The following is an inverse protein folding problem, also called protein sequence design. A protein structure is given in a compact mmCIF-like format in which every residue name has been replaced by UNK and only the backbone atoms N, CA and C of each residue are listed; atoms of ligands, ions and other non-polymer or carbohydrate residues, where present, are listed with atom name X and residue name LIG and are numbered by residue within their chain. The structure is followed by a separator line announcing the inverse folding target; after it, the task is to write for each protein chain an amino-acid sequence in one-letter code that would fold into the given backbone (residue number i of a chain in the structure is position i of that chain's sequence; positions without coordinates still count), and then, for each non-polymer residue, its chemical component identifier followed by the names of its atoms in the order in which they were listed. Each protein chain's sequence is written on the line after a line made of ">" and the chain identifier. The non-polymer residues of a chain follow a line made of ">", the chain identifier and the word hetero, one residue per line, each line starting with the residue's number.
data_IF_226737035599
#
_entry.id   IF_226737035599
#
_cell.length_a   1.000
_cell.length_b   1.000
_cell.length_c   1.000
_cell.angle_alpha   90.00
_cell.angle_beta   90.00
_cell.angle_gamma   90.00
#
_symmetry.space_group_name_H-M   'P 1'
#
loop_
_entity.id
_entity.type
_entity.pdbx_description
1 polymer ?
#
# COMPACT_ATOMS: atom_id res chain seq x y z
N UNK A 1 -0.43 -20.52 41.28
CA UNK A 1 0.91 -20.72 40.45
C UNK A 1 0.12 -19.95 38.92
N UNK A 2 -0.83 -20.55 38.35
CA UNK A 2 -1.26 -20.37 36.80
C UNK A 2 -1.90 -18.64 36.64
N UNK A 3 -2.50 -18.43 37.38
CA UNK A 3 -2.84 -16.99 37.74
C UNK A 3 -1.86 -15.55 37.50
N UNK A 4 -0.44 -15.86 38.16
CA UNK A 4 0.37 -14.98 37.94
C UNK A 4 0.79 -15.17 36.25
N UNK A 5 1.26 -16.63 36.15
CA UNK A 5 1.68 -16.86 34.52
C UNK A 5 0.91 -16.04 33.52
N UNK A 6 -0.95 -15.77 33.76
CA UNK A 6 -1.22 -15.20 33.10
C UNK A 6 -1.96 -13.55 32.87
N UNK A 7 -1.35 -13.52 34.17
CA UNK A 7 -1.21 -11.71 34.29
C UNK A 7 0.25 -11.26 33.38
N UNK A 8 1.49 -11.83 33.77
CA UNK A 8 2.71 -11.85 33.15
C UNK A 8 2.23 -11.91 31.86
N UNK A 9 1.68 -12.64 31.21
CA UNK A 9 1.32 -12.97 29.49
C UNK A 9 0.85 -11.72 29.30
N UNK A 10 -0.35 -11.14 29.71
CA UNK A 10 -1.22 -10.11 29.90
C UNK A 10 -0.69 -9.33 29.61
N UNK A 11 0.30 -8.61 30.66
CA UNK A 11 0.83 -7.71 30.83
C UNK A 11 1.55 -7.68 30.05
N UNK A 12 2.22 -8.64 29.15
CA UNK A 12 3.57 -8.35 28.26
C UNK A 12 3.07 -7.84 26.99
N UNK A 13 1.55 -8.82 26.55
CA UNK A 13 0.43 -8.25 25.77
C UNK A 13 0.12 -6.65 25.36
N UNK A 14 0.45 -6.46 26.60
CA UNK A 14 -0.51 -4.70 26.98
C UNK A 14 0.70 -4.16 26.93
N UNK A 15 2.29 -4.06 27.56
CA UNK A 15 2.98 -3.24 27.11
C UNK A 15 3.45 -3.34 25.39
N UNK A 16 3.15 -4.57 24.50
CA UNK A 16 3.56 -4.95 23.43
C UNK A 16 2.97 -4.18 22.56
N UNK A 17 1.43 -3.93 22.63
CA UNK A 17 0.59 -3.32 22.13
C UNK A 17 0.72 -1.56 22.63
N UNK A 18 0.99 -1.22 24.09
CA UNK A 18 1.68 0.24 23.62
C UNK A 18 2.33 0.44 23.47
N UNK A 19 3.79 -0.01 23.01
CA UNK A 19 4.85 0.09 22.75
C UNK A 19 4.90 0.28 20.82
N UNK A 20 3.68 -0.50 20.21
CA UNK A 20 3.41 -0.74 18.98
C UNK A 20 2.30 0.74 18.72
N UNK A 21 1.85 0.97 19.40
CA UNK A 21 0.99 2.44 19.34
C UNK A 21 2.01 3.42 19.49
N UNK A 22 2.56 3.44 19.99
CA UNK A 22 3.79 4.65 20.59
C UNK A 22 4.75 4.95 18.96
N UNK A 23 4.80 3.73 18.65
CA UNK A 23 5.27 3.75 17.15
C UNK A 23 4.56 3.55 16.35
N UNK A 24 3.41 3.68 16.22
CA UNK A 24 2.47 4.52 15.23
C UNK A 24 2.56 5.70 15.10
N UNK A 25 3.37 6.35 16.05
CA UNK A 25 3.62 7.86 15.43
C UNK A 25 4.57 7.99 14.20
N UNK A 26 4.32 8.74 13.84
CA UNK A 26 4.39 9.15 12.27
C UNK A 26 6.20 9.91 11.76
N UNK A 27 7.05 9.67 13.18
CA UNK A 27 7.87 10.20 13.19
C UNK A 27 9.18 9.47 13.14
N UNK A 28 9.10 7.95 12.61
CA UNK A 28 10.27 7.19 12.15
C UNK A 28 9.61 6.93 10.59
N UNK A 29 10.74 6.88 9.96
CA UNK A 29 10.81 6.66 8.27
C UNK A 29 10.96 5.12 7.79
N UNK A 30 10.24 4.83 7.39
CA UNK A 30 10.12 3.14 6.96
C UNK A 30 11.54 2.81 6.44
N UNK A 31 12.53 4.01 6.19
CA UNK A 31 13.76 3.44 5.88
C UNK A 31 14.69 3.00 6.75
N UNK A 32 14.59 3.27 8.05
CA UNK A 32 15.48 3.02 9.06
C UNK A 32 15.49 1.60 9.73
N UNK A 33 13.65 1.46 9.77
CA UNK A 33 13.17 0.05 9.65
C UNK A 33 14.05 -1.09 8.44
N UNK A 34 14.12 -0.78 7.24
CA UNK A 34 14.93 -1.42 6.56
C UNK A 34 16.45 -1.91 6.89
N UNK A 35 17.32 -0.74 7.72
CA UNK A 35 18.34 -1.29 7.81
C UNK A 35 18.85 -1.97 9.14
N UNK A 36 17.82 -2.28 10.14
CA UNK A 36 17.85 -2.78 11.16
C UNK A 36 17.38 -4.45 11.02
N UNK A 37 16.69 -4.66 9.77
CA UNK A 37 16.19 -6.15 9.47
C UNK A 37 17.15 -6.97 9.40
N UNK A 38 18.47 -6.63 8.84
CA UNK A 38 19.91 -7.59 8.68
C UNK A 38 20.23 -8.01 9.95
N UNK A 39 20.54 -7.06 10.53
CA UNK A 39 21.11 -7.00 11.87
C UNK A 39 20.17 -8.23 12.92
N UNK A 40 18.57 -7.79 12.86
CA UNK A 40 17.89 -8.87 13.76
C UNK A 40 17.53 -10.25 13.22
N UNK A 41 17.93 -10.57 11.94
CA UNK A 41 18.41 -11.64 10.93
C UNK A 41 19.18 -12.48 11.38
N UNK A 42 20.44 -11.82 11.69
CA UNK A 42 22.07 -11.93 11.93
C UNK A 42 21.54 -12.33 13.75
N UNK A 43 21.45 -12.05 14.15
CA UNK A 43 21.02 -12.37 16.00
C UNK A 43 20.26 -13.62 15.81
N UNK A 44 19.45 -13.45 15.10
CA UNK A 44 18.37 -14.87 15.18
C UNK A 44 18.98 -15.85 14.48
N UNK A 45 19.60 -15.69 13.65
CA UNK A 45 20.66 -17.28 12.64
C UNK A 45 21.63 -17.27 14.01
N UNK A 46 22.13 -16.56 14.73
CA UNK A 46 23.23 -16.84 16.26
C UNK A 46 22.61 -17.72 16.76
N UNK A 47 21.55 -17.13 17.37
CA UNK A 47 20.58 -17.78 18.34
C UNK A 47 20.10 -19.20 18.19
N UNK A 48 19.93 -19.15 16.87
CA UNK A 48 19.30 -20.65 15.88
C UNK A 48 20.75 -21.13 16.47
N UNK A 49 22.04 -21.12 15.62
CA UNK A 49 23.40 -21.88 16.19
C UNK A 49 23.84 -22.08 17.69
N UNK A 50 23.92 -21.12 18.31
CA UNK A 50 23.96 -21.48 19.69
C UNK A 50 22.88 -22.38 20.43
N UNK A 51 21.82 -22.26 19.78
CA UNK A 51 20.68 -23.45 20.59
C UNK A 51 21.14 -24.93 19.94
N UNK A 52 21.25 -24.82 18.69
CA UNK A 52 21.76 -26.05 18.27
C UNK A 52 22.91 -26.82 18.63
N UNK A 53 23.82 -25.90 18.85
CA UNK A 53 25.31 -26.02 19.18
C UNK A 53 25.12 -26.61 20.86
N UNK A 54 24.35 -25.93 21.65
CA UNK A 54 24.27 -26.29 23.21
C UNK A 54 23.61 -27.79 22.93
N UNK A 55 22.19 -27.89 22.19
CA UNK A 55 21.73 -28.80 22.25
C UNK A 55 22.25 -30.39 21.81
N UNK A 56 23.20 -29.91 20.75
CA UNK A 56 24.01 -31.50 20.63
C UNK A 56 25.35 -31.80 21.05
N UNK A 57 25.92 -30.31 22.08
CA UNK A 57 26.86 -30.48 23.28
C UNK A 57 26.14 -30.98 24.44
N UNK A 58 24.83 -31.44 24.65
CA UNK A 58 24.21 -32.05 25.34
C UNK A 58 24.13 -33.42 25.19
N UNK A 59 24.40 -33.99 23.94
CA UNK A 59 23.73 -35.36 23.60
C UNK A 59 25.13 -35.98 23.66
N UNK A 60 26.37 -35.19 22.62
CA UNK A 60 27.61 -35.85 23.21
C UNK A 60 28.37 -36.14 24.48
N UNK A 61 28.00 -35.56 25.40
CA UNK A 61 28.89 -35.27 26.52
C UNK A 61 28.03 -36.85 27.34
N UNK A 62 28.75 -37.89 27.27
CA UNK A 62 28.50 -39.05 28.15
C UNK A 62 28.39 -38.85 29.52
N UNK A 63 27.14 -38.92 29.51
CA UNK A 63 26.04 -38.45 31.07
C UNK A 63 26.35 -39.10 31.61
N UNK A 64 27.32 -40.13 32.01
CA UNK A 64 27.25 -40.83 33.66
C UNK A 64 28.64 -40.71 34.31
N UNK A 65 29.87 -39.71 34.21
CA UNK A 65 30.53 -39.73 34.88
C UNK A 65 30.98 -38.33 36.03
N UNK A 66 30.65 -37.40 35.01
CA UNK A 66 30.63 -35.88 35.88
C UNK A 66 29.18 -34.80 36.33
N UNK A 67 28.40 -34.71 37.06
CA UNK A 67 26.96 -34.28 37.10
C UNK A 67 27.35 -32.90 37.25
N UNK A 68 28.25 -32.35 37.73
CA UNK A 68 28.49 -30.98 37.51
C UNK A 68 28.73 -30.50 36.06
N UNK A 69 29.43 -31.10 34.97
CA UNK A 69 28.94 -30.27 33.26
C UNK A 69 27.98 -30.62 33.18
N UNK A 70 26.77 -31.45 33.56
CA UNK A 70 25.32 -31.83 32.86
C UNK A 70 24.83 -30.58 33.68
N UNK A 71 24.93 -29.95 34.69
CA UNK A 71 24.25 -28.52 34.89
C UNK A 71 25.17 -27.76 34.53
N UNK A 72 25.76 -27.46 33.97
CA UNK A 72 26.49 -26.32 33.41
C UNK A 72 26.05 -26.36 31.83
N UNK A 73 25.70 -27.40 31.20
CA UNK A 73 25.56 -27.61 30.20
C UNK A 73 24.29 -27.13 29.67
N UNK A 74 23.15 -27.78 30.48
CA UNK A 74 21.74 -27.42 31.29
C UNK A 74 21.44 -25.67 31.32
N UNK A 75 22.21 -25.14 31.96
CA UNK A 75 22.34 -24.05 32.46
C UNK A 75 22.44 -23.00 31.22
N UNK A 76 23.45 -23.45 30.27
CA UNK A 76 24.07 -22.91 28.71
C UNK A 76 22.91 -23.05 28.04
N UNK A 77 21.93 -24.21 27.58
CA UNK A 77 20.77 -24.46 27.07
C UNK A 77 19.33 -23.68 27.25
N UNK A 78 19.46 -23.45 28.87
CA UNK A 78 18.06 -22.33 29.00
C UNK A 78 18.36 -21.21 28.52
N UNK A 79 19.59 -20.70 28.71
CA UNK A 79 20.17 -19.56 28.40
C UNK A 79 19.86 -19.41 26.38
N UNK A 80 20.25 -20.10 25.87
CA UNK A 80 20.51 -19.80 24.41
C UNK A 80 18.61 -20.37 24.13
N UNK A 81 17.87 -20.73 24.28
CA UNK A 81 16.34 -21.22 24.39
C UNK A 81 15.77 -19.65 24.74
N UNK A 82 15.96 -19.17 25.73
CA UNK A 82 14.96 -17.75 25.91
C UNK A 82 16.12 -16.59 24.70
N UNK A 83 17.12 -16.87 24.71
CA UNK A 83 17.55 -15.86 23.44
C UNK A 83 16.58 -16.11 21.88
N UNK A 84 16.82 -17.27 21.83
CA UNK A 84 16.28 -17.78 20.19
C UNK A 84 14.37 -17.23 20.52
N UNK A 85 13.78 -17.58 21.68
CA UNK A 85 12.74 -16.87 21.78
C UNK A 85 13.10 -15.68 21.65
N UNK A 86 13.51 -14.67 22.20
CA UNK A 86 13.51 -13.23 22.33
C UNK A 86 13.90 -12.66 21.21
N UNK A 87 14.43 -13.27 20.20
CA UNK A 87 15.28 -13.13 18.86
C UNK A 87 14.41 -13.14 17.54
N UNK A 88 13.77 -14.36 17.62
CA UNK A 88 12.60 -14.85 17.10
C UNK A 88 10.96 -14.01 17.28
N UNK A 89 11.15 -13.45 18.14
CA UNK A 89 9.46 -12.71 18.36
C UNK A 89 10.28 -11.13 18.12
N UNK A 90 11.11 -10.81 18.31
CA UNK A 90 11.67 -9.54 17.67
C UNK A 90 11.42 -9.41 15.76
N UNK A 91 11.81 -10.30 15.82
CA UNK A 91 11.73 -10.79 14.34
C UNK A 91 10.11 -10.74 13.75
N UNK A 92 9.50 -11.72 13.42
CA UNK A 92 7.84 -11.81 14.48
C UNK A 92 7.78 -10.18 13.95
N UNK A 93 7.36 -9.36 15.29
CA UNK A 93 7.30 -7.78 15.58
C UNK A 93 7.58 -7.07 14.89
N UNK A 94 8.38 -7.40 14.06
CA UNK A 94 9.66 -6.38 13.36
C UNK A 94 8.25 -6.53 11.87
N UNK A 95 7.76 -7.55 11.48
CA UNK A 95 7.13 -7.86 9.96
C UNK A 95 6.08 -7.55 10.07
N UNK A 96 5.46 -7.60 12.02
CA UNK A 96 3.78 -7.04 12.12
C UNK A 96 4.25 -5.41 11.74
N UNK A 97 4.98 -4.63 12.69
CA UNK A 97 5.05 -3.41 12.12
C UNK A 97 5.56 -2.86 11.03
N UNK A 98 6.40 -3.45 10.41
CA UNK A 98 6.72 -3.00 8.87
C UNK A 98 5.23 -3.22 7.98
N UNK A 99 4.08 -3.93 8.15
CA UNK A 99 3.06 -4.36 7.53
C UNK A 99 2.03 -2.76 8.12
N UNK A 100 2.04 -2.94 9.76
CA UNK A 100 1.09 -1.88 10.29
C UNK A 100 1.54 -0.19 9.55
N UNK A 101 2.81 -0.16 9.58
CA UNK A 101 2.96 1.35 9.01
C UNK A 101 2.89 1.61 7.94
N UNK A 102 3.28 0.63 6.67
CA UNK A 102 2.78 0.30 5.30
C UNK A 102 1.05 0.98 5.25
N UNK A 103 0.53 0.19 6.62
CA UNK A 103 -1.05 0.29 5.91
C UNK A 103 -1.33 1.88 6.10
N UNK A 104 -0.90 2.27 7.74
CA UNK A 104 -1.28 3.53 8.23
C UNK A 104 -0.78 4.17 6.82
N UNK A 105 -0.04 4.30 6.74
CA UNK A 105 0.55 5.46 5.89
C UNK A 105 -0.29 5.77 4.29
N UNK A 106 -0.34 4.53 3.90
CA UNK A 106 -1.94 4.26 2.92
C UNK A 106 -2.94 5.13 3.61
N UNK A 107 -2.90 4.36 4.69
CA UNK A 107 -4.76 5.30 5.00
C UNK A 107 -4.65 7.08 5.13
N UNK A 108 -4.03 7.16 5.80
CA UNK A 108 -3.45 8.74 5.80
C UNK A 108 -3.72 9.60 4.12
N UNK A 109 -2.63 8.88 3.44
CA UNK A 109 -2.69 9.44 2.24
C UNK A 109 -3.64 9.62 1.41
N UNK A 110 -4.28 7.86 1.28
CA UNK A 110 -6.32 8.03 1.39
C UNK A 110 -7.01 8.66 1.35
N UNK A 111 -7.14 8.96 2.89
CA UNK A 111 -8.00 10.27 3.76
C UNK A 111 -7.99 11.47 3.03
N UNK A 112 -6.83 12.35 3.36
CA UNK A 112 -5.72 13.30 2.92
C UNK A 112 -6.69 13.78 1.32
N UNK A 113 -6.26 12.65 0.11
CA UNK A 113 -6.77 12.62 -1.05
C UNK A 113 -8.30 12.35 -1.19
N UNK A 114 -9.26 11.64 -0.46
CA UNK A 114 -10.21 11.97 -0.43
C UNK A 114 -11.39 12.84 0.07
N UNK A 115 -10.58 13.75 0.98
CA UNK A 115 -10.95 15.19 1.43
C UNK A 115 -10.76 15.92 0.19
N UNK A 116 -9.88 16.34 -0.01
CA UNK A 116 -9.26 16.58 -1.76
C UNK A 116 -10.19 16.83 -2.59
N UNK A 117 -10.59 15.59 -3.17
CA UNK A 117 -11.81 15.15 -3.33
C UNK A 117 -13.21 15.66 -3.97
N UNK A 118 -13.37 15.30 -2.28
CA UNK A 118 -14.55 15.62 -2.02
C UNK A 118 -14.66 16.99 -2.09
N UNK A 119 -13.84 17.97 -1.59
CA UNK A 119 -13.60 19.30 -1.79
C UNK A 119 -13.60 19.95 -3.32
N UNK A 120 -12.81 19.08 -4.07
CA UNK A 120 -13.17 19.52 -4.95
C UNK A 120 -14.31 19.44 -6.05
N UNK A 121 -15.23 18.56 -5.69
CA UNK A 121 -16.57 17.84 -6.17
C UNK A 121 -17.41 18.52 -5.98
N UNK A 122 -17.57 19.42 -4.66
CA UNK A 122 -18.41 20.41 -3.88
C UNK A 122 -18.08 21.62 -4.90
N UNK A 123 -17.12 21.95 -5.19
CA UNK A 123 -16.85 23.02 -5.84
C UNK A 123 -16.77 23.46 -7.11
N UNK A 124 -16.93 22.29 -7.40
CA UNK A 124 -17.52 22.01 -8.87
C UNK A 124 -19.05 21.75 -8.86
N UNK A 125 -19.71 21.31 -7.88
CA UNK A 125 -20.83 21.10 -8.40
C UNK A 125 -22.20 22.45 -7.74
N UNK A 126 -21.14 23.49 -6.60
CA UNK A 126 -21.49 24.79 -5.89
C UNK A 126 -21.33 25.97 -7.81
N UNK A 127 -20.38 25.55 -8.02
CA UNK A 127 -19.86 26.15 -9.50
C UNK A 127 -21.09 26.22 -10.34
N UNK A 128 -21.41 24.87 -10.80
CA UNK A 128 -22.40 24.26 -11.92
C UNK A 128 -23.60 25.02 -11.05
N UNK A 129 -23.87 24.86 -9.94
CA UNK A 129 -25.39 24.85 -9.31
C UNK A 129 -25.52 26.63 -9.35
N UNK A 130 -24.37 27.85 -9.33
CA UNK A 130 -24.26 29.41 -9.35
C UNK A 130 -24.57 29.60 -11.08
N UNK A 131 -23.83 28.94 -12.10
CA UNK A 131 -24.42 28.89 -13.30
C UNK A 131 -25.55 29.08 -13.77
N UNK A 132 -26.03 27.80 -13.33
CA UNK A 132 -27.66 27.50 -13.52
C UNK A 132 -28.65 28.69 -12.66
N UNK A 133 -28.29 29.05 -11.54
CA UNK A 133 -29.32 30.24 -10.90
C UNK A 133 -28.97 31.42 -11.58
N UNK A 134 -27.96 31.68 -12.45
CA UNK A 134 -27.51 33.08 -12.69
C UNK A 134 -28.12 33.10 -14.37
N UNK A 135 -28.34 31.50 -14.82
CA UNK A 135 -28.71 31.21 -15.97
C UNK A 135 -30.83 31.17 -15.72
N UNK A 136 -31.02 31.12 -14.56
CA UNK A 136 -32.33 31.18 -14.52
C UNK A 136 -32.75 32.88 -14.02
N UNK A 137 -32.03 33.77 -13.25
CA UNK A 137 -32.12 34.93 -12.55
C UNK A 137 -32.24 35.74 -14.46
N UNK A 138 -31.51 35.30 -15.54
CA UNK A 138 -31.17 35.91 -16.49
C UNK A 138 -32.75 35.57 -17.34
N UNK A 139 -33.41 34.44 -17.13
CA UNK A 139 -34.50 34.37 -17.85
C UNK A 139 -35.88 34.71 -17.09
N UNK A 140 -35.40 35.09 -15.84
CA UNK A 140 -36.66 36.11 -15.21
C UNK A 140 -36.55 37.35 -15.49
N UNK A 141 -35.55 37.73 -15.11
CA UNK A 141 -34.95 39.38 -15.57
C UNK A 141 -35.64 40.30 -17.04
N UNK A 142 -35.60 38.91 -18.13
CA UNK A 142 -36.38 39.02 -19.18
C UNK A 142 -37.63 39.28 -19.58
N UNK A 143 -38.31 38.49 -18.74
CA UNK A 143 -39.85 38.56 -18.40
C UNK A 143 -40.59 40.08 -17.85
N UNK A 144 -39.58 40.82 -17.15
CA UNK A 144 -40.17 41.89 -16.49
C UNK A 144 -39.75 43.17 -17.22
N UNK A 145 -39.18 43.38 -18.19
CA UNK A 145 -38.39 44.61 -19.22
C UNK A 145 -39.34 44.71 -20.37
N UNK A 146 -40.69 44.47 -20.71
CA UNK A 146 -41.22 44.59 -21.74
C UNK A 146 -41.66 46.14 -22.35
N UNK A 147 -40.80 46.61 -23.02
CA UNK A 147 -40.76 47.62 -23.74
C UNK A 147 -40.49 47.12 -25.69
N UNK A 148 -41.32 47.51 -26.84
CA UNK A 148 -41.39 46.84 -27.70
C UNK A 148 -40.47 47.13 -28.67
N UNK A 149 -38.83 46.37 -28.87
CA UNK A 149 -38.35 46.41 -29.67
C UNK A 149 -37.27 45.28 -29.99
N UNK A 150 -37.03 44.62 -29.67
CA UNK A 150 -36.09 43.13 -29.69
C UNK A 150 -36.66 41.83 -30.40
N UNK A 151 -37.59 41.61 -31.09
CA UNK A 151 -37.93 40.44 -31.65
C UNK A 151 -36.88 40.18 -32.62
N UNK A 152 -36.22 40.62 -33.44
CA UNK A 152 -35.24 40.35 -34.43
C UNK A 152 -34.19 39.75 -33.46
N UNK A 153 -33.59 40.57 -32.52
CA UNK A 153 -32.40 39.72 -31.81
C UNK A 153 -32.24 38.46 -31.06
N UNK A 154 -33.30 38.35 -30.40
CA UNK A 154 -33.28 37.54 -29.95
C UNK A 154 -33.64 35.78 -30.82
N UNK A 155 -34.04 35.84 -31.59
CA UNK A 155 -33.99 34.69 -33.09
C UNK A 155 -32.67 34.61 -33.46
N UNK A 156 -32.14 35.65 -33.70
CA UNK A 156 -30.62 35.29 -34.19
C UNK A 156 -29.76 34.66 -32.70
N UNK A 157 -29.61 35.16 -31.92
CA UNK A 157 -29.41 34.71 -30.85
C UNK A 157 -29.69 33.27 -30.12
N UNK A 158 -30.65 32.54 -30.24
CA UNK A 158 -31.39 31.47 -30.00
C UNK A 158 -30.48 30.64 -31.25
N UNK A 159 -30.54 30.98 -32.15
CA UNK A 159 -30.42 30.08 -33.74
C UNK A 159 -28.65 29.47 -33.12
N UNK A 160 -27.88 31.20 -32.97
CA UNK A 160 -26.70 30.59 -32.57
C UNK A 160 -26.34 29.64 -31.07
N UNK A 161 -27.17 30.07 -30.32
CA UNK A 161 -27.36 29.39 -29.28
C UNK A 161 -27.36 27.58 -29.45
N UNK A 162 -28.02 27.19 -30.60
CA UNK A 162 -28.60 26.21 -30.88
C UNK A 162 -27.32 25.55 -31.63
N UNK A 163 -26.75 26.34 -32.48
CA UNK A 163 -25.51 25.75 -33.27
C UNK A 163 -24.23 25.88 -32.48
N UNK A 164 -23.98 26.56 -31.81
CA UNK A 164 -22.62 26.54 -30.53
C UNK A 164 -23.15 24.58 -29.73
N UNK A 165 -23.84 24.73 -29.52
CA UNK A 165 -24.89 23.30 -28.65
C UNK A 165 -24.96 21.74 -29.88
N UNK A 166 -24.78 22.24 -30.61
CA UNK A 166 -24.89 20.90 -31.77
C UNK A 166 -23.20 20.88 -32.08
N UNK A 167 -22.33 22.07 -32.14
CA UNK A 167 -21.10 21.59 -32.38
C UNK A 167 -20.24 21.18 -31.36
N UNK A 168 -20.25 21.64 -29.94
CA UNK A 168 -20.06 21.13 -28.82
C UNK A 168 -20.57 19.98 -28.05
N UNK A 169 -21.63 19.19 -29.19
CA UNK A 169 -21.81 17.78 -29.04
C UNK A 169 -20.82 17.15 -30.24
N UNK A 170 -20.52 17.77 -31.47
CA UNK A 170 -19.77 17.03 -31.85
C UNK A 170 -18.81 16.98 -31.62
N UNK A 171 -18.25 18.03 -31.38
CA UNK A 171 -16.61 18.01 -30.55
C UNK A 171 -16.47 17.18 -29.45
N UNK A 172 -17.61 16.73 -28.38
CA UNK A 172 -17.92 15.99 -27.27
C UNK A 172 -17.73 14.27 -27.57
N UNK A 173 -18.62 14.10 -28.94
CA UNK A 173 -18.58 13.08 -29.77
C UNK A 173 -17.03 12.19 -29.73
N UNK A 174 -16.20 13.58 -30.82
CA UNK A 174 -14.85 13.38 -31.48
C UNK A 174 -14.18 13.02 -30.33
N UNK A 175 -14.23 13.48 -29.26
CA UNK A 175 -13.00 13.40 -28.32
C UNK A 175 -13.29 11.84 -27.72
N UNK A 176 -14.86 11.55 -27.75
CA UNK A 176 -15.22 10.36 -27.20
C UNK A 176 -14.45 9.64 -28.08
N UNK A 177 -14.65 9.31 -29.49
CA UNK A 177 -14.01 8.32 -30.23
C UNK A 177 -12.91 8.33 -30.22
N UNK A 178 -11.83 9.79 -30.28
CA UNK A 178 -10.45 9.84 -30.38
C UNK A 178 -9.91 8.85 -28.51
N UNK A 179 -10.32 9.49 -27.41
CA UNK A 179 -10.23 8.82 -26.43
C UNK A 179 -10.58 6.83 -26.51
N UNK A 180 -11.41 6.46 -27.28
CA UNK A 180 -11.69 5.12 -27.44
C UNK A 180 -10.20 4.61 -28.34
N UNK A 181 -10.05 5.25 -29.29
CA UNK A 181 -8.35 4.94 -30.15
C UNK A 181 -7.62 4.85 -29.46
N UNK A 182 -7.39 5.72 -28.93
CA UNK A 182 -6.02 5.74 -27.62
C UNK A 182 -6.31 4.60 -26.97
N UNK A 183 -7.42 4.02 -26.35
CA UNK A 183 -7.45 3.17 -25.44
C UNK A 183 -7.55 1.43 -26.13
N UNK A 184 -8.06 1.42 -27.30
CA UNK A 184 -7.53 0.78 -28.26
C UNK A 184 -6.06 0.20 -28.52
N UNK A 185 -5.39 1.10 -28.78
CA UNK A 185 -3.86 1.53 -29.22
C UNK A 185 -3.38 0.93 -27.82
N UNK A 186 -3.13 1.65 -26.83
CA UNK A 186 -2.72 1.33 -25.40
C UNK A 186 -3.26 -0.21 -25.17
N UNK A 187 -4.31 -0.58 -25.65
CA UNK A 187 -4.29 -2.06 -25.07
C UNK A 187 -3.83 -3.28 -26.05
N UNK A 188 -3.75 -2.54 -27.24
CA UNK A 188 -2.58 -3.60 -28.56
C UNK A 188 -1.21 -3.27 -27.73
N UNK A 189 -0.62 -2.19 -27.14
CA UNK A 189 0.43 -2.01 -26.77
C UNK A 189 0.74 -3.10 -25.68
N UNK A 190 -0.42 -2.82 -24.77
CA UNK A 190 0.11 -4.13 -23.59
C UNK A 190 0.46 -5.73 -23.78
N UNK A 191 -0.59 -6.03 -25.28
CA UNK A 191 -0.70 -7.35 -25.83
C UNK A 191 0.63 -7.74 -25.88
N UNK A 192 0.98 -6.81 -27.32
CA UNK A 192 2.75 -6.94 -27.67
C UNK A 192 3.53 -7.28 -26.76
N UNK A 193 3.44 -6.23 -25.46
CA UNK A 193 4.29 -6.33 -24.13
C UNK A 193 4.44 -7.75 -23.30
N UNK A 194 3.13 -7.88 -23.12
CA UNK A 194 3.13 -9.38 -23.04
C UNK A 194 3.25 -11.08 -23.70
N UNK A 195 3.43 -10.63 -24.95
CA UNK A 195 4.14 -11.37 -25.94
C UNK A 195 5.49 -11.45 -25.92
N UNK A 196 5.98 -10.32 -26.18
CA UNK A 196 7.93 -9.92 -25.86
C UNK A 196 8.11 -10.33 -24.72
N UNK A 197 7.49 -10.32 -23.36
CA UNK A 197 7.85 -11.04 -22.33
C UNK A 197 7.60 -12.44 -22.29
N UNK A 198 6.58 -12.99 -23.19
CA UNK A 198 6.46 -14.53 -23.31
C UNK A 198 7.78 -15.15 -23.84
N UNK A 199 7.98 -14.58 -24.75
CA UNK A 199 9.27 -15.09 -25.99
C UNK A 199 11.09 -14.80 -25.25
N UNK A 200 10.72 -13.54 -24.05
CA UNK A 200 11.81 -13.40 -23.80
C UNK A 200 12.48 -14.58 -22.55
N UNK A 201 10.83 -14.82 -21.83
CA UNK A 201 10.86 -16.19 -20.87
C UNK A 201 11.36 -17.38 -21.53
N UNK A 202 10.72 -17.72 -22.59
CA UNK A 202 11.03 -18.81 -23.57
C UNK A 202 12.61 -19.05 -23.84
N UNK A 203 13.40 -17.66 -24.39
CA UNK A 203 14.52 -17.71 -24.95
C UNK A 203 15.30 -17.69 -23.61
N UNK A 204 15.37 -17.38 -22.44
CA UNK A 204 16.24 -17.70 -21.43
C UNK A 204 16.16 -18.39 -20.90
N UNK A 205 15.36 -19.56 -20.33
CA UNK A 205 15.05 -21.15 -20.46
C UNK A 205 15.51 -22.15 -21.50
N UNK A 206 15.51 -21.83 -23.04
CA UNK A 206 16.56 -22.68 -23.84
C UNK A 206 17.57 -21.92 -24.08
N UNK A 207 18.47 -21.05 -23.51
CA UNK A 207 19.56 -20.67 -23.13
C UNK A 207 20.19 -21.23 -22.14
N UNK A 208 19.40 -21.51 -20.84
CA UNK A 208 19.91 -22.09 -20.09
C UNK A 208 20.31 -23.77 -19.89
N UNK A 209 18.95 -24.21 -20.53
CA UNK A 209 18.97 -25.24 -21.51
C UNK A 209 20.07 -26.00 -21.95
N UNK A 210 20.65 -25.26 -22.92
CA UNK A 210 21.96 -25.38 -23.71
C UNK A 210 22.89 -25.18 -23.01
N UNK A 211 23.07 -24.43 -21.88
CA UNK A 211 24.08 -24.03 -21.17
C UNK A 211 24.33 -25.19 -20.46
N UNK A 212 23.60 -26.10 -19.61
CA UNK A 212 23.46 -26.95 -19.50
C UNK A 212 23.50 -28.82 -20.07
N UNK A 213 23.65 -28.62 -21.49
CA UNK A 213 23.71 -29.70 -22.01
C UNK A 213 25.29 -29.59 -22.55
N UNK A 214 26.06 -28.60 -22.60
CA UNK A 214 27.71 -28.37 -22.66
C UNK A 214 28.68 -28.81 -22.15
N UNK A 215 27.87 -29.12 -20.30
CA UNK A 215 28.92 -29.81 -19.63
C UNK A 215 28.41 -31.32 -19.84
#
# INVERSE_FOLDING_TARGET
>A
MTGIIWTSISGFMYLEIFVSVILLIPYISPSRWQKIFPILSLVFLESIREMRKYNDALEEVDLKNNRESELAAQVKLFRAQRNFYISGFALFMWFILKRLITQTAKQALLEAECEASQKQAKQASAAAQRLLDQADNTSNKKKEDGDVTEEKSVAQQLDKTKEDLVKTKMDLKKAVSDLEAVRKQAEGTNREYDRLMKEHSKLQQTAGETSSKKE
#
